data_IF_616099135664
#
_entry.id   IF_616099135664
#
_cell.length_a   1.000
_cell.length_b   1.000
_cell.length_c   1.000
_cell.angle_alpha   90.00
_cell.angle_beta   90.00
_cell.angle_gamma   90.00
#
_symmetry.space_group_name_H-M   'P 1'
#
loop_
_entity.id
_entity.type
_entity.pdbx_description
1 polymer ?
#
# COMPACT_ATOMS: atom_id res chain seq x y z
N UNK A 1 -6.42 8.25 -15.96
CA UNK A 1 -7.14 7.96 -14.53
C UNK A 1 -6.31 7.05 -13.69
N UNK A 2 -6.62 7.75 -12.44
CA UNK A 2 -5.47 7.41 -11.68
C UNK A 2 -5.96 5.83 -11.01
N UNK A 3 -4.87 4.78 -10.51
CA UNK A 3 -5.53 3.69 -10.06
C UNK A 3 -4.71 3.36 -8.81
N UNK A 4 -5.45 3.01 -7.51
CA UNK A 4 -5.16 2.64 -6.28
C UNK A 4 -4.99 0.84 -6.31
N UNK A 5 -3.56 0.31 -6.18
CA UNK A 5 -3.60 -1.06 -6.16
C UNK A 5 -3.77 -1.14 -4.37
N UNK A 6 -4.67 -1.99 -4.06
CA UNK A 6 -4.89 -2.05 -2.54
C UNK A 6 -4.28 -3.89 -2.40
N UNK A 7 -3.24 -4.02 -1.55
CA UNK A 7 -3.27 -4.98 -1.19
C UNK A 7 -3.47 -5.30 0.59
N UNK A 8 -4.30 -6.46 0.62
CA UNK A 8 -4.72 -6.55 2.26
C UNK A 8 -4.23 -7.73 2.37
N UNK A 9 -3.47 -8.43 3.40
CA UNK A 9 -4.10 -10.07 3.33
C UNK A 9 -5.16 -10.34 4.40
N UNK A 10 -4.87 -11.17 5.15
CA UNK A 10 -6.21 -12.06 6.04
C UNK A 10 -6.52 -11.27 7.43
N UNK A 11 -6.96 -9.66 7.45
CA UNK A 11 -7.44 -9.02 8.40
C UNK A 11 -8.36 -7.74 7.63
N UNK A 12 -10.03 -8.22 8.10
CA UNK A 12 -11.02 -7.95 7.13
C UNK A 12 -11.10 -6.62 8.34
N UNK A 13 -11.25 -6.14 9.16
CA UNK A 13 -11.46 -5.40 10.33
C UNK A 13 -10.75 -3.78 9.77
N UNK A 14 -9.61 -4.23 9.77
CA UNK A 14 -8.49 -2.99 9.60
C UNK A 14 -8.77 -2.64 7.80
N UNK A 15 -8.94 -3.59 7.27
CA UNK A 15 -8.76 -3.55 5.57
C UNK A 15 -10.15 -2.83 5.26
N UNK A 16 -11.09 -3.05 5.83
CA UNK A 16 -12.45 -1.81 5.71
C UNK A 16 -11.74 -0.69 6.23
N UNK A 17 -11.36 -0.11 7.31
CA UNK A 17 -11.11 0.84 7.51
C UNK A 17 -10.13 1.77 6.67
N UNK A 18 -9.28 1.09 5.97
CA UNK A 18 -8.00 1.32 5.26
C UNK A 18 -8.50 1.83 3.84
N UNK A 19 -10.03 0.97 3.61
CA UNK A 19 -10.49 1.10 1.97
C UNK A 19 -10.72 2.13 1.94
N UNK A 20 -11.98 2.56 2.87
CA UNK A 20 -12.97 3.76 3.22
C UNK A 20 -12.07 4.76 3.29
N UNK A 21 -10.43 5.05 4.11
CA UNK A 21 -9.71 5.87 3.50
C UNK A 21 -9.08 6.21 2.75
N UNK A 22 -9.24 5.16 1.85
CA UNK A 22 -8.23 5.16 0.47
C UNK A 22 -9.49 5.77 -0.16
N UNK A 23 -10.63 5.44 -0.52
CA UNK A 23 -11.83 5.84 -1.57
C UNK A 23 -12.07 7.58 -0.83
N UNK A 24 -11.87 7.69 0.44
CA UNK A 24 -12.11 9.36 0.75
C UNK A 24 -11.00 10.09 -0.19
N UNK A 25 -9.77 9.87 0.42
CA UNK A 25 -8.46 10.25 -0.21
C UNK A 25 -8.49 10.23 -1.46
N UNK A 26 -8.40 9.85 -2.47
CA UNK A 26 -8.73 9.53 -3.81
C UNK A 26 -9.91 9.34 -5.02
N UNK A 27 -10.83 9.94 -4.45
CA UNK A 27 -12.17 10.36 -5.01
C UNK A 27 -12.18 10.10 -6.48
N UNK A 28 -12.64 9.35 -7.18
CA UNK A 28 -12.64 8.74 -8.52
C UNK A 28 -11.57 8.12 -9.25
N UNK A 29 -10.73 7.44 -8.33
CA UNK A 29 -9.92 7.00 -8.59
C UNK A 29 -9.96 4.97 -9.05
N UNK A 30 -9.72 4.40 -9.87
CA UNK A 30 -9.79 2.78 -9.73
C UNK A 30 -9.14 2.10 -8.64
N UNK A 31 -9.77 1.36 -7.72
CA UNK A 31 -9.15 0.91 -6.26
C UNK A 31 -9.47 -0.80 -6.73
N UNK A 32 -8.22 -1.36 -7.25
CA UNK A 32 -8.26 -2.80 -7.31
C UNK A 32 -8.04 -3.41 -5.97
N UNK A 33 -8.58 -3.89 -5.46
CA UNK A 33 -7.95 -4.90 -3.99
C UNK A 33 -7.25 -6.47 -4.00
N UNK A 34 -6.68 -6.48 -3.65
CA UNK A 34 -6.22 -7.98 -3.61
C UNK A 34 -5.56 -8.68 -2.48
N UNK A 35 -6.14 -9.91 -2.30
CA UNK A 35 -5.72 -10.56 -1.12
C UNK A 35 -5.02 -11.66 -1.00
N UNK A 36 -4.36 -12.04 -2.07
CA UNK A 36 -3.20 -12.72 -2.90
C UNK A 36 -2.11 -12.28 -3.67
N UNK A 37 -0.88 -12.65 -2.97
CA UNK A 37 0.67 -12.12 -4.00
C UNK A 37 0.17 -12.58 -5.38
N UNK A 38 -0.44 -13.69 -5.74
CA UNK A 38 0.03 -13.52 -7.14
C UNK A 38 -1.49 -12.78 -7.44
N UNK A 39 -2.19 -12.58 -7.10
CA UNK A 39 -3.49 -11.37 -7.55
C UNK A 39 -2.43 -9.86 -7.80
N UNK A 40 -1.82 -9.39 -6.75
CA UNK A 40 -1.22 -8.39 -6.61
C UNK A 40 -0.07 -8.15 -7.54
N UNK A 41 1.07 -9.16 -7.22
CA UNK A 41 2.01 -9.42 -8.30
C UNK A 41 1.76 -9.04 -9.62
N UNK A 42 0.50 -9.76 -10.52
CA UNK A 42 -0.21 -9.50 -11.32
C UNK A 42 -0.59 -8.69 -11.94
N UNK A 43 -1.22 -7.93 -11.13
CA UNK A 43 -1.95 -6.31 -11.08
C UNK A 43 -0.50 -5.66 -11.16
N UNK A 44 0.64 -5.51 -10.46
CA UNK A 44 1.66 -4.76 -10.31
C UNK A 44 2.28 -4.85 -11.54
N UNK A 45 2.53 -6.33 -12.23
CA UNK A 45 3.11 -6.11 -13.45
C UNK A 45 2.55 -5.58 -15.03
N UNK A 46 0.72 -5.43 -14.97
CA UNK A 46 0.46 -4.85 -15.70
C UNK A 46 0.27 -3.04 -15.57
N UNK A 47 0.21 -2.62 -14.61
CA UNK A 47 0.30 -1.12 -15.10
C UNK A 47 1.76 -0.59 -14.27
N UNK A 48 1.43 0.61 -15.79
CA UNK A 48 2.24 1.89 -15.89
C UNK A 48 2.65 2.35 -14.42
N UNK A 49 3.98 2.75 -14.22
CA UNK A 49 4.42 3.85 -13.25
C UNK A 49 3.55 4.74 -12.98
N UNK A 50 3.19 5.40 -14.30
CA UNK A 50 2.90 7.08 -14.27
C UNK A 50 1.43 7.39 -13.59
N UNK A 51 0.54 6.11 -13.63
CA UNK A 51 -0.77 6.14 -12.71
C UNK A 51 -0.79 5.37 -11.64
N UNK A 52 -0.37 4.96 -10.91
CA UNK A 52 -0.57 3.77 -10.02
C UNK A 52 0.21 3.71 -8.71
N UNK A 53 -0.51 3.80 -7.24
CA UNK A 53 -0.16 4.11 -6.52
C UNK A 53 -0.54 2.50 -5.44
N UNK A 54 0.61 2.08 -4.52
CA UNK A 54 0.24 0.94 -4.15
C UNK A 54 -0.31 1.36 -2.80
N UNK A 55 -1.41 1.02 -2.19
CA UNK A 55 -1.61 0.90 -0.54
C UNK A 55 -1.20 -1.00 -0.01
N UNK A 56 -0.32 -1.22 0.61
CA UNK A 56 0.21 -2.66 1.02
C UNK A 56 -0.03 -2.64 2.89
N UNK A 57 -1.24 -3.46 3.36
CA UNK A 57 -1.29 -3.69 4.54
C UNK A 57 -0.75 -5.47 5.06
N UNK A 58 -0.06 -5.32 5.94
CA UNK A 58 1.10 -6.62 6.11
C UNK A 58 0.74 -6.40 7.72
N UNK A 59 -0.35 -7.38 8.11
CA UNK A 59 -0.66 -7.59 9.81
C UNK A 59 0.25 -8.40 10.68
N UNK A 60 0.78 -9.54 9.78
CA UNK A 60 2.10 -9.99 9.93
C UNK A 60 2.97 -10.16 9.19
N UNK A 61 4.44 -10.37 10.00
CA UNK A 61 5.84 -10.26 9.70
C UNK A 61 6.27 -11.42 8.67
N UNK A 62 5.42 -12.55 8.32
CA UNK A 62 5.36 -13.31 7.13
C UNK A 62 4.75 -13.16 5.79
N UNK A 63 3.75 -12.30 5.93
CA UNK A 63 2.86 -11.07 4.74
C UNK A 63 4.26 -10.16 4.68
N UNK A 64 5.22 -9.53 5.31
CA UNK A 64 5.81 -8.66 5.14
C UNK A 64 7.03 -9.29 4.05
N UNK A 65 6.94 -10.42 4.33
CA UNK A 65 8.48 -10.98 3.76
C UNK A 65 8.47 -11.69 2.39
N UNK A 66 6.69 -12.12 2.39
CA UNK A 66 6.18 -12.38 1.12
C UNK A 66 5.69 -11.13 -0.13
N UNK A 67 5.40 -10.13 0.87
CA UNK A 67 5.74 -8.51 -0.08
C UNK A 67 6.96 -8.38 -0.32
N UNK A 68 8.22 -8.64 0.33
CA UNK A 68 9.12 -8.65 -0.19
C UNK A 68 10.40 -9.30 -1.30
N UNK A 69 9.07 -10.10 -2.29
CA UNK A 69 9.86 -10.80 -3.10
C UNK A 69 9.62 -9.96 -4.10
N UNK A 70 8.76 -9.37 -4.21
CA UNK A 70 7.65 -8.32 -5.01
C UNK A 70 8.57 -6.97 -4.94
N UNK A 71 9.94 -6.81 -4.42
CA UNK A 71 10.84 -5.49 -4.18
C UNK A 71 10.84 -5.10 -5.45
N UNK A 72 11.24 -5.61 -6.63
CA UNK A 72 11.19 -4.83 -7.93
C UNK A 72 10.39 -4.51 -8.85
N UNK A 73 9.23 -4.91 -8.58
CA UNK A 73 8.35 -4.53 -9.02
C UNK A 73 7.52 -3.69 -8.04
N UNK A 74 7.75 -3.11 -7.01
CA UNK A 74 7.18 -2.28 -5.77
C UNK A 74 8.49 -0.51 -5.92
N UNK A 75 9.13 -1.19 -6.38
CA UNK A 75 10.75 0.06 -6.74
C UNK A 75 10.37 0.68 -7.91
N UNK A 76 9.59 0.61 -8.76
CA UNK A 76 8.78 1.43 -9.70
C UNK A 76 7.57 2.20 -9.42
N UNK A 77 6.68 1.31 -8.46
CA UNK A 77 5.61 2.11 -8.10
C UNK A 77 5.25 3.00 -6.75
N UNK A 78 4.79 3.92 -6.47
CA UNK A 78 4.68 4.78 -5.57
C UNK A 78 3.83 3.74 -4.43
N UNK A 79 4.31 3.55 -3.46
CA UNK A 79 4.03 2.71 -2.11
C UNK A 79 4.01 3.19 -0.54
N UNK A 80 2.67 3.15 0.01
CA UNK A 80 2.41 3.20 1.23
C UNK A 80 2.08 2.04 1.89
N UNK A 81 3.16 2.29 3.02
CA UNK A 81 3.27 0.51 3.48
C UNK A 81 2.73 0.59 5.02
N UNK A 82 1.53 -0.26 5.36
CA UNK A 82 1.31 -0.34 6.94
C UNK A 82 1.58 -1.96 7.28
N UNK A 83 2.69 -1.25 8.46
CA UNK A 83 3.49 -2.67 9.41
C UNK A 83 2.47 -3.27 10.46
N UNK A 84 2.88 -4.41 10.54
CA UNK A 84 2.22 -5.11 11.92
C UNK A 84 3.06 -4.49 12.74
N UNK A 85 3.58 -3.89 13.51
CA UNK A 85 4.79 -3.52 14.83
C UNK A 85 5.49 -2.59 13.78
N UNK A 86 5.98 -1.60 14.80
CA UNK A 86 6.96 -0.67 14.77
C UNK A 86 8.33 -1.21 15.41
N UNK A 87 8.53 -2.30 15.42
CA UNK A 87 10.36 -3.22 15.99
C UNK A 87 10.71 -2.84 14.62
N UNK A 88 12.06 -2.88 15.42
CA UNK A 88 12.99 -2.06 14.12
C UNK A 88 13.52 -3.22 13.52
N UNK A 89 12.86 -4.38 13.73
CA UNK A 89 12.80 -5.93 12.70
C UNK A 89 11.96 -5.17 11.29
N UNK A 90 10.48 -5.19 11.80
CA UNK A 90 10.34 -5.02 11.03
C UNK A 90 10.04 -3.93 9.84
N UNK A 91 10.52 -2.45 11.02
CA UNK A 91 10.62 -1.24 10.25
C UNK A 91 11.99 -1.17 9.16
N UNK A 92 13.06 -1.93 9.22
CA UNK A 92 14.41 -2.02 8.51
C UNK A 92 13.96 -3.22 7.57
N UNK A 93 12.72 -4.21 7.38
CA UNK A 93 12.34 -4.47 6.63
C UNK A 93 11.84 -4.16 5.56
N UNK A 94 10.17 -3.71 6.13
CA UNK A 94 9.40 -2.46 4.99
C UNK A 94 10.35 -1.57 4.54
N UNK A 95 11.18 -1.02 5.36
CA UNK A 95 12.47 0.16 4.02
C UNK A 95 12.95 -0.30 2.94
N UNK A 96 13.10 -2.18 2.83
CA UNK A 96 14.03 -2.06 1.82
C UNK A 96 12.66 -2.21 0.44
N UNK A 97 11.58 -1.91 1.00
CA UNK A 97 10.63 -1.85 -0.34
C UNK A 97 10.86 -0.52 -0.69
N UNK A 98 11.39 0.86 -0.23
CA UNK A 98 11.46 1.88 -0.69
C UNK A 98 9.76 2.28 -0.83
N UNK A 99 9.22 2.61 0.19
CA UNK A 99 8.10 2.95 0.03
C UNK A 99 8.17 4.59 0.48
N UNK A 100 7.02 5.44 0.04
CA UNK A 100 6.99 7.00 0.21
C UNK A 100 6.57 7.20 1.65
N UNK A 101 5.66 6.23 2.20
CA UNK A 101 5.63 6.51 3.57
C UNK A 101 5.46 5.00 4.71
N UNK A 102 5.43 4.81 5.40
CA UNK A 102 5.88 3.50 6.38
C UNK A 102 4.48 4.02 7.41
N UNK A 103 3.61 3.43 7.83
CA UNK A 103 2.98 3.52 9.51
C UNK A 103 2.88 2.39 10.01
N UNK A 104 2.33 2.13 10.98
CA UNK A 104 2.10 0.70 11.72
C UNK A 104 0.79 0.39 11.54
N UNK A 105 0.21 -0.67 11.97
CA UNK A 105 -1.55 -1.35 12.31
C UNK A 105 -2.09 -0.23 13.35
N UNK A 106 -1.53 0.01 14.61
CA UNK A 106 -2.68 0.59 15.50
C UNK A 106 -2.37 1.92 15.46
N UNK A 107 -1.31 2.55 14.75
CA UNK A 107 -1.28 4.22 13.86
C UNK A 107 -2.82 4.57 13.72
N UNK A 108 -3.02 5.84 14.06
CA UNK A 108 -4.31 6.50 13.27
C UNK A 108 -3.98 6.75 12.17
N UNK A 109 -5.23 6.65 11.34
CA UNK A 109 -4.95 6.42 9.69
C UNK A 109 -4.83 7.98 9.10
N UNK A 110 -5.28 9.15 9.80
CA UNK A 110 -4.74 10.32 9.38
C UNK A 110 -3.74 10.90 8.82
N UNK A 111 -2.46 10.67 9.09
CA UNK A 111 -1.12 10.77 8.31
C UNK A 111 -0.89 10.04 7.17
N UNK A 112 -1.95 8.62 7.28
CA UNK A 112 -1.79 7.62 5.86
C UNK A 112 -2.67 8.68 4.80
N UNK A 113 -4.12 8.96 5.49
CA UNK A 113 -4.93 9.82 4.23
C UNK A 113 -3.97 10.84 3.43
N UNK A 114 -3.81 11.81 4.48
CA UNK A 114 -2.93 13.29 4.43
C UNK A 114 -1.47 12.93 2.94
N UNK A 115 -1.02 11.69 3.59
CA UNK A 115 0.03 11.38 2.72
C UNK A 115 -0.56 10.97 0.97
N UNK A 116 -1.54 9.94 1.26
CA UNK A 116 -2.55 9.03 -0.05
C UNK A 116 -2.62 10.60 -0.61
N UNK A 117 -3.39 11.33 -0.09
CA UNK A 117 -4.22 12.65 -1.05
C UNK A 117 -3.23 13.28 -1.95
N UNK A 118 -2.00 13.31 -0.78
CA UNK A 118 -0.51 14.20 -1.22
C UNK A 118 -0.83 13.81 -2.52
N UNK A 119 -0.33 12.39 -2.62
CA UNK A 119 0.19 11.76 -3.97
C UNK A 119 -0.56 12.02 -4.92
N UNK A 120 -1.96 11.48 -4.59
CA UNK A 120 -2.95 12.02 -5.88
C UNK A 120 -3.41 13.07 -6.58
N UNK A 121 -3.10 14.08 -5.05
CA UNK A 121 -2.74 15.50 -5.94
C UNK A 121 -1.80 15.50 -6.70
N UNK A 122 -0.67 15.07 -6.84
CA UNK A 122 0.46 15.24 -7.54
C UNK A 122 0.56 14.28 -8.90
N UNK A 123 -0.33 13.62 -8.88
CA UNK A 123 -0.89 13.11 -10.53
C UNK A 123 -1.93 13.66 -11.10
N UNK A 124 -2.71 14.29 -10.70
CA UNK A 124 -3.87 14.93 -11.04
C UNK A 124 -3.53 16.71 -11.75
N UNK A 125 -2.60 16.76 -11.17
CA UNK A 125 -1.47 18.29 -11.21
C UNK A 125 -0.48 18.55 -12.78
#
# INVERSE_FOLDING_TARGET
MMKILYYSGQHEQKSAQILNMIESAAPGSEISIHTTLDGFSGALRQYHESQTIAVILTALTEELLNILLLRELLRSIPSLLILPDDSKETVSKGSLLQPRYICCLEDDLSSLHDVLQKMVEKYNA
#
